data_IF_559187932685
#
_entry.id   IF_559187932685
#
_cell.length_a   1.000
_cell.length_b   1.000
_cell.length_c   1.000
_cell.angle_alpha   90.00
_cell.angle_beta   90.00
_cell.angle_gamma   90.00
#
_symmetry.space_group_name_H-M   'P 1'
#
loop_
_entity.id
_entity.type
_entity.pdbx_description
1 polymer ?
#
# COMPACT_ATOMS: atom_id res chain seq x y z
N UNK A 1 -3.46 12.89 -1.01
CA UNK A 1 -3.79 13.19 0.21
C UNK A 1 -3.86 12.66 0.84
N UNK A 2 -2.28 13.03 1.83
CA UNK A 2 -1.64 12.31 2.80
C UNK A 2 -2.94 11.88 4.41
N UNK A 3 -3.34 11.13 4.74
CA UNK A 3 -4.27 11.17 5.78
C UNK A 3 -3.44 11.54 7.50
N UNK A 4 -3.91 12.94 7.82
CA UNK A 4 -3.37 13.32 9.26
C UNK A 4 -3.40 12.18 10.31
N UNK A 5 -4.24 11.77 10.08
CA UNK A 5 -4.19 10.61 10.96
C UNK A 5 -2.44 9.21 11.26
N UNK A 6 -2.13 9.09 9.68
CA UNK A 6 -1.21 8.40 9.73
C UNK A 6 0.21 9.32 9.92
N UNK A 7 -0.04 10.41 9.63
CA UNK A 7 1.03 11.29 9.79
C UNK A 7 1.65 11.45 11.86
N UNK A 8 0.38 12.01 12.21
CA UNK A 8 0.27 11.69 13.31
C UNK A 8 1.10 10.59 14.22
N UNK A 9 0.68 9.56 13.91
CA UNK A 9 0.45 7.98 14.58
C UNK A 9 2.46 7.75 14.24
N UNK A 10 2.85 7.44 12.79
CA UNK A 10 4.47 7.77 12.78
C UNK A 10 4.97 8.70 13.89
N UNK A 11 4.75 10.15 13.87
CA UNK A 11 5.69 11.14 14.54
C UNK A 11 5.29 10.22 15.94
N UNK A 12 4.04 9.77 16.48
CA UNK A 12 4.22 9.47 17.80
C UNK A 12 4.79 7.45 18.06
N UNK A 13 4.96 6.61 16.97
CA UNK A 13 5.88 6.15 16.95
C UNK A 13 6.98 6.35 17.27
N UNK A 14 8.16 7.19 16.21
CA UNK A 14 9.34 7.74 16.74
C UNK A 14 9.01 7.82 18.00
N UNK A 15 8.55 8.94 18.78
CA UNK A 15 8.34 9.66 19.98
C UNK A 15 8.56 8.25 20.85
N UNK A 16 8.04 7.11 20.92
CA UNK A 16 7.73 6.19 21.53
C UNK A 16 9.64 5.36 20.68
N UNK A 17 10.03 5.38 20.59
CA UNK A 17 11.41 4.61 20.60
C UNK A 17 12.50 5.57 20.58
N UNK A 18 12.64 7.03 20.46
CA UNK A 18 13.60 7.53 20.13
C UNK A 18 14.77 7.64 21.70
N UNK A 19 14.38 7.46 22.86
CA UNK A 19 15.14 7.37 24.26
C UNK A 19 15.76 5.78 24.26
N UNK A 20 15.11 4.75 23.67
CA UNK A 20 15.27 3.45 23.52
C UNK A 20 16.43 3.16 22.37
N UNK A 21 15.80 3.41 21.31
CA UNK A 21 16.53 3.27 20.23
C UNK A 21 16.78 4.43 19.50
N UNK A 22 17.84 5.63 19.41
CA UNK A 22 17.51 6.88 18.84
C UNK A 22 18.11 6.30 17.26
N UNK A 23 18.72 5.54 16.78
CA UNK A 23 19.30 5.32 15.80
C UNK A 23 18.10 4.53 14.47
N UNK A 24 17.02 3.99 15.63
CA UNK A 24 16.03 3.32 15.00
C UNK A 24 14.89 4.46 14.56
N UNK A 25 14.89 5.62 15.72
CA UNK A 25 14.29 6.71 15.54
C UNK A 25 14.56 7.50 14.10
N UNK A 26 15.91 7.73 14.51
CA UNK A 26 16.50 8.64 13.37
C UNK A 26 16.35 8.18 11.94
N UNK A 27 16.66 6.60 11.75
CA UNK A 27 16.11 5.90 10.68
C UNK A 27 14.41 5.97 10.44
N UNK A 28 13.37 5.39 10.95
CA UNK A 28 12.35 6.20 10.90
C UNK A 28 11.76 7.62 10.31
N UNK A 29 12.43 8.20 11.01
CA UNK A 29 12.16 9.99 10.36
C UNK A 29 13.29 10.09 9.38
N UNK A 30 14.00 9.93 8.57
CA UNK A 30 13.99 9.95 7.29
C UNK A 30 13.48 9.27 6.11
N UNK A 31 13.11 8.26 6.66
CA UNK A 31 12.33 7.51 5.90
C UNK A 31 10.87 7.72 6.01
N UNK A 32 9.83 8.18 6.67
CA UNK A 32 8.76 9.71 7.04
C UNK A 32 9.01 10.83 5.51
N UNK A 33 10.07 11.38 6.35
CA UNK A 33 10.59 12.63 5.29
C UNK A 33 10.77 11.72 4.05
N UNK A 34 11.41 10.72 3.32
CA UNK A 34 11.05 10.51 2.24
C UNK A 34 9.68 10.30 1.35
N UNK A 35 9.26 9.27 2.25
CA UNK A 35 7.78 9.14 2.04
C UNK A 35 7.08 10.27 1.19
N UNK A 36 7.14 11.75 2.42
CA UNK A 36 6.46 12.74 2.32
C UNK A 36 7.23 13.58 1.26
N UNK A 37 8.02 13.30 0.68
CA UNK A 37 8.59 13.91 -0.87
C UNK A 37 8.15 13.80 -1.80
N UNK A 38 7.67 12.21 -1.99
CA UNK A 38 7.14 11.39 -3.23
C UNK A 38 5.31 11.82 -3.12
N UNK A 39 4.72 11.67 -1.95
CA UNK A 39 3.52 12.37 -1.22
C UNK A 39 2.84 13.14 -2.37
N UNK A 40 4.11 14.37 -1.73
CA UNK A 40 3.95 15.64 -2.10
C UNK A 40 4.32 16.08 -3.61
N UNK A 41 4.78 15.60 -4.26
CA UNK A 41 5.27 15.21 -5.73
C UNK A 41 3.98 15.55 -6.64
N UNK A 42 3.50 16.06 -7.76
CA UNK A 42 2.99 16.36 -8.58
C UNK A 42 3.37 15.39 -9.83
N UNK A 43 2.82 14.03 -9.58
CA UNK A 43 2.93 12.62 -9.66
C UNK A 43 1.74 12.39 -11.20
N UNK A 44 2.35 13.23 -12.12
CA UNK A 44 1.47 12.59 -13.35
C UNK A 44 2.02 11.85 -14.14
N UNK A 45 2.69 11.34 -14.07
CA UNK A 45 4.16 10.30 -15.15
C UNK A 45 4.15 9.02 -14.50
N UNK A 46 3.94 7.73 -15.44
CA UNK A 46 4.10 6.35 -14.77
C UNK A 46 5.38 6.57 -14.22
N UNK A 47 5.37 5.56 -12.76
CA UNK A 47 6.74 4.62 -12.16
C UNK A 47 6.53 3.52 -12.22
N UNK A 48 7.47 2.76 -11.81
CA UNK A 48 7.83 1.30 -12.12
C UNK A 48 7.05 0.66 -11.04
N UNK A 49 6.72 -0.58 -10.98
CA UNK A 49 6.21 -1.49 -9.91
C UNK A 49 7.02 -1.24 -8.73
N UNK A 50 8.52 -1.43 -9.31
CA UNK A 50 9.73 -1.57 -7.99
C UNK A 50 9.51 -0.63 -7.61
N UNK A 51 9.61 0.86 -7.99
CA UNK A 51 9.19 2.40 -7.16
C UNK A 51 8.17 1.95 -6.21
N UNK A 52 7.00 1.46 -6.51
CA UNK A 52 5.61 1.30 -6.03
C UNK A 52 5.93 0.36 -5.16
N UNK A 53 6.79 -0.62 -4.55
CA UNK A 53 6.49 -1.48 -3.51
C UNK A 53 7.69 -0.96 -2.48
N UNK A 54 9.09 -0.78 -3.10
CA UNK A 54 9.57 0.50 -2.09
C UNK A 54 9.01 1.30 -1.29
N UNK A 55 8.17 2.02 -2.17
CA UNK A 55 7.19 3.02 -1.26
C UNK A 55 6.06 2.19 -0.06
N UNK A 56 5.47 1.79 -0.25
CA UNK A 56 4.89 0.19 0.29
C UNK A 56 5.81 -0.47 1.32
N UNK A 57 6.89 -0.85 1.00
CA UNK A 57 7.98 -1.28 2.30
C UNK A 57 8.09 -0.01 3.43
N UNK A 58 8.42 1.21 3.24
CA UNK A 58 9.08 2.35 3.25
C UNK A 58 7.31 2.23 4.54
N UNK A 59 6.52 2.43 4.21
CA UNK A 59 5.14 2.55 4.72
C UNK A 59 4.83 1.65 6.04
N UNK A 60 5.18 0.54 5.65
CA UNK A 60 4.46 -0.94 6.33
C UNK A 60 5.66 -0.75 7.64
N UNK A 61 6.93 -0.19 7.48
CA UNK A 61 7.56 -0.07 7.85
C UNK A 61 7.60 0.52 9.69
N UNK A 62 6.87 1.63 8.79
CA UNK A 62 6.82 2.77 9.75
C UNK A 62 5.62 2.23 10.44
N UNK A 63 4.55 1.71 9.95
CA UNK A 63 3.72 1.17 10.85
C UNK A 63 3.80 -0.20 11.90
N UNK A 64 5.15 -0.96 11.40
CA UNK A 64 5.16 -1.85 11.97
C UNK A 64 6.36 -1.45 13.29
N UNK A 65 6.76 -0.22 13.49
CA UNK A 65 7.23 0.59 14.45
C UNK A 65 5.90 0.95 15.21
N UNK A 66 5.06 1.57 14.87
CA UNK A 66 3.51 1.68 16.13
C UNK A 66 3.50 0.17 16.51
N UNK A 67 2.98 -0.57 15.80
CA UNK A 67 2.10 -1.83 16.09
C UNK A 67 2.74 -2.93 16.12
N UNK A 68 4.05 -2.79 15.95
CA UNK A 68 4.94 -4.01 16.54
C UNK A 68 4.46 -5.45 15.77
N UNK A 69 4.55 -6.30 16.66
CA UNK A 69 4.17 -7.79 15.97
C UNK A 69 2.56 -7.92 15.78
N UNK A 70 1.61 -6.85 16.17
CA UNK A 70 0.37 -6.88 15.98
C UNK A 70 0.28 -6.56 14.12
N UNK A 71 1.36 -6.30 13.47
CA UNK A 71 1.24 -6.02 11.96
C UNK A 71 2.35 -7.47 11.59
N UNK A 72 1.81 -8.34 10.61
CA UNK A 72 2.51 -8.89 9.94
C UNK A 72 2.73 -8.79 8.98
N UNK A 73 3.34 -8.73 7.66
CA UNK A 73 3.21 -8.67 6.10
C UNK A 73 4.13 -10.03 5.36
N UNK A 74 3.37 -10.36 4.39
CA UNK A 74 3.73 -11.07 3.62
C UNK A 74 3.94 -10.65 2.13
N UNK A 75 4.68 -10.66 1.35
CA UNK A 75 5.30 -10.66 0.27
C UNK A 75 5.51 -11.45 -0.81
N UNK A 76 5.02 -11.54 -1.72
CA UNK A 76 5.17 -12.57 -3.11
C UNK A 76 4.89 -11.97 -4.21
N UNK A 77 6.08 -11.34 -4.89
CA UNK A 77 6.29 -10.33 -5.35
C UNK A 77 7.30 -10.43 -6.35
N UNK A 78 8.16 -11.23 -6.21
CA UNK A 78 9.49 -12.07 -7.03
C UNK A 78 9.30 -11.82 -8.29
N UNK A 79 8.58 -12.82 -8.85
CA UNK A 79 7.83 -12.93 -9.81
C UNK A 79 7.03 -12.23 -10.76
N UNK A 80 7.17 -11.11 -10.33
CA UNK A 80 6.41 -10.07 -11.16
C UNK A 80 7.67 -9.05 -11.51
N UNK A 81 7.51 -8.32 -12.96
CA UNK A 81 8.58 -7.42 -13.28
C UNK A 81 8.49 -6.39 -12.79
N UNK A 82 9.25 -6.11 -12.16
CA UNK A 82 10.10 -4.63 -11.19
C UNK A 82 9.96 -3.40 -12.00
N UNK A 83 10.37 -3.26 -13.26
CA UNK A 83 10.08 -2.47 -14.76
C UNK A 83 9.00 -1.74 -15.47
N UNK A 84 7.34 -2.82 -14.52
CA UNK A 84 6.04 -2.66 -15.22
C UNK A 84 5.90 -1.42 -14.70
N UNK A 85 5.47 -0.60 -15.66
CA UNK A 85 4.86 1.16 -15.53
C UNK A 85 3.76 1.04 -14.94
N UNK A 86 3.44 1.50 -14.03
CA UNK A 86 1.93 1.84 -13.28
C UNK A 86 1.69 3.45 -12.83
N UNK A 87 0.78 3.46 -12.39
CA UNK A 87 0.43 4.96 -12.02
C UNK A 87 0.99 4.83 -10.42
N UNK A 88 1.69 6.22 -10.52
CA UNK A 88 1.95 6.77 -8.86
C UNK A 88 1.14 6.65 -7.67
N UNK A 89 1.56 6.01 -6.80
CA UNK A 89 0.80 6.00 -4.80
C UNK A 89 -0.73 4.87 -5.45
N UNK A 90 -0.50 4.12 -6.33
CA UNK A 90 -1.82 3.12 -6.45
C UNK A 90 -1.75 1.99 -5.17
N UNK A 91 -0.72 1.69 -4.92
CA UNK A 91 -0.85 0.45 -4.00
C UNK A 91 -1.34 1.09 -2.31
N UNK A 92 -0.54 2.64 -2.12
CA UNK A 92 -0.21 2.98 -0.72
C UNK A 92 -1.33 2.91 0.00
N UNK A 93 -2.49 3.92 -0.70
CA UNK A 93 -3.64 3.95 -0.28
C UNK A 93 -4.10 2.78 -0.06
N UNK A 94 -4.36 1.73 -0.73
CA UNK A 94 -4.83 0.16 -0.17
C UNK A 94 -4.62 -0.18 1.00
N UNK A 95 -3.03 -0.36 1.05
CA UNK A 95 -2.23 -0.57 2.49
C UNK A 95 -2.39 0.07 3.42
N UNK A 96 -2.67 1.35 3.13
CA UNK A 96 -3.16 2.28 4.43
C UNK A 96 -4.59 1.66 4.95
N UNK A 97 -5.50 1.28 3.70
CA UNK A 97 -6.91 0.84 4.13
C UNK A 97 -6.49 -0.49 4.99
N UNK A 98 -5.43 -1.52 4.61
CA UNK A 98 -5.60 -2.76 4.85
C UNK A 98 -4.86 -2.95 6.09
N UNK A 99 -4.12 -1.93 6.55
CA UNK A 99 -3.89 -1.72 8.04
C UNK A 99 -4.77 -0.91 9.13
N UNK A 100 -5.37 0.36 8.80
CA UNK A 100 -6.61 1.15 9.07
C UNK A 100 -7.69 0.15 9.44
N UNK A 101 -8.22 -0.78 8.40
CA UNK A 101 -10.01 -1.65 8.49
C UNK A 101 -9.08 -2.90 8.53
N UNK A 102 -8.31 -3.96 8.88
CA UNK A 102 -7.55 -4.56 8.87
C UNK A 102 -7.36 -5.10 9.80
N UNK A 103 -6.00 -4.36 10.37
CA UNK A 103 -5.08 -4.56 11.25
C UNK A 103 -5.00 -4.09 12.50
N UNK A 104 -5.40 -2.79 12.39
CA UNK A 104 -5.71 -2.26 13.62
C UNK A 104 -6.73 -2.74 14.71
N UNK A 105 -8.11 -2.94 14.07
CA UNK A 105 -9.55 -3.88 15.01
C UNK A 105 -8.81 -4.89 15.17
N UNK A 106 -8.35 -6.02 14.47
CA UNK A 106 -7.63 -7.16 15.11
C UNK A 106 -7.79 -7.54 16.49
N UNK A 107 -8.02 -8.44 16.82
CA UNK A 107 -8.10 -8.76 18.27
C UNK A 107 -6.37 -9.52 18.39
N UNK A 108 -6.30 -10.18 17.62
CA UNK A 108 -5.03 -10.86 17.26
C UNK A 108 -4.31 -10.06 16.53
N UNK A 109 -2.82 -10.67 16.57
CA UNK A 109 -1.97 -10.25 14.89
C UNK A 109 -2.29 -11.10 13.33
N UNK A 110 -2.58 -9.72 13.04
CA UNK A 110 -3.07 -9.53 11.74
C UNK A 110 -2.00 -9.43 10.28
N UNK A 111 -2.20 -10.50 9.26
CA UNK A 111 -1.39 -10.73 8.51
C UNK A 111 -2.16 -9.85 7.21
N UNK A 112 -0.93 -8.77 6.78
CA UNK A 112 -1.10 -8.35 5.42
C UNK A 112 -0.55 -9.30 4.24
N UNK A 113 -1.04 -9.38 3.19
CA UNK A 113 -0.32 -9.94 1.87
C UNK A 113 -0.50 -9.17 0.45
N UNK A 114 0.58 -9.34 -0.14
CA UNK A 114 0.99 -8.57 -1.43
C UNK A 114 1.66 -9.98 -2.26
N UNK A 115 0.69 -9.97 -3.55
CA UNK A 115 1.30 -11.13 -4.23
C UNK A 115 1.33 -10.00 -6.00
N UNK A 116 2.41 -10.57 -6.28
CA UNK A 116 2.49 -10.34 -7.53
C UNK A 116 3.16 -10.75 -8.59
N UNK A 117 2.57 -11.31 -9.99
CA UNK A 117 2.65 -11.86 -10.94
C UNK A 117 2.78 -11.28 -12.18
N UNK A 118 2.53 -11.49 -13.36
CA UNK A 118 2.69 -11.73 -14.87
C UNK A 118 2.16 -12.52 -14.70
N UNK A 119 1.07 -12.69 -15.73
CA UNK A 119 0.68 -13.54 -16.35
C UNK A 119 0.34 -13.25 -18.05
N UNK A 120 1.57 -13.68 -18.96
CA UNK A 120 1.43 -13.39 -20.21
C UNK A 120 2.16 -11.62 -20.36
N UNK A 121 0.75 -10.82 -21.16
CA UNK A 121 0.90 -9.31 -20.86
C UNK A 121 0.11 -8.57 -19.96
N UNK A 122 -0.29 -8.89 -19.02
CA UNK A 122 -1.16 -8.94 -18.05
C UNK A 122 -0.57 -8.69 -16.80
N UNK A 123 0.14 -7.92 -15.75
CA UNK A 123 0.28 -7.94 -14.12
C UNK A 123 -1.18 -8.21 -13.34
N UNK A 124 -0.58 -8.74 -12.40
CA UNK A 124 -1.85 -9.30 -11.28
C UNK A 124 -1.62 -8.79 -10.56
N UNK A 125 -2.06 -8.08 -9.82
CA UNK A 125 -2.02 -7.44 -7.89
C UNK A 125 -2.95 -7.99 -7.54
N UNK A 126 -2.55 -8.52 -5.89
CA UNK A 126 -3.47 -9.18 -4.95
C UNK A 126 -3.06 -8.37 -3.86
N UNK A 127 -3.95 -7.71 -3.15
CA UNK A 127 -3.72 -7.46 -1.54
C UNK A 127 -5.01 -8.05 -1.19
N UNK A 128 -4.51 -8.47 -0.02
CA UNK A 128 -5.30 -9.16 0.88
C UNK A 128 -4.93 -8.95 2.45
N UNK A 129 -5.91 -8.64 3.49
CA UNK A 129 -5.90 -8.87 4.84
C UNK A 129 -7.28 -8.78 5.21
N UNK A 130 -7.07 -9.03 7.07
CA UNK A 130 -8.00 -9.64 7.94
C UNK A 130 -9.43 -8.35 7.27
N UNK A 131 -10.67 -8.98 7.73
CA UNK A 131 -11.91 -8.55 7.38
C UNK A 131 -12.62 -9.18 8.77
N UNK A 132 -13.29 -7.39 9.44
CA UNK A 132 -14.56 -7.59 10.48
C UNK A 132 -15.39 -7.34 10.72
N UNK A 133 -16.43 -7.68 9.08
CA UNK A 133 -17.49 -7.35 9.09
C UNK A 133 -18.05 -5.79 8.83
N UNK A 134 -19.09 -5.87 8.27
CA UNK A 134 -19.60 -4.45 7.63
C UNK A 134 -20.13 -3.14 8.46
N UNK A 135 -19.67 -3.19 9.64
CA UNK A 135 -20.39 -1.91 10.48
C UNK A 135 -19.38 -0.87 10.97
N UNK A 136 -19.02 0.23 9.96
CA UNK A 136 -18.80 1.13 10.14
C UNK A 136 -17.68 1.97 9.38
N UNK A 137 -17.20 1.15 8.51
CA UNK A 137 -15.74 1.52 7.27
C UNK A 137 -15.29 1.78 6.12
N UNK A 138 -16.66 1.67 5.40
CA UNK A 138 -17.40 1.80 3.79
C UNK A 138 -16.95 2.78 3.42
N UNK A 139 -16.94 4.05 3.70
CA UNK A 139 -17.27 5.29 3.19
C UNK A 139 -15.45 5.86 2.74
N UNK A 140 -14.71 5.70 3.78
CA UNK A 140 -13.64 5.81 3.30
C UNK A 140 -12.50 5.10 2.63
N UNK A 141 -12.73 3.45 2.66
CA UNK A 141 -12.33 2.34 2.09
C UNK A 141 -13.07 2.32 0.47
N UNK A 142 -14.47 2.82 0.08
CA UNK A 142 -15.07 3.13 -1.03
C UNK A 142 -14.13 4.48 -1.90
N UNK A 143 -14.13 5.15 -0.97
CA UNK A 143 -13.64 6.13 -2.00
C UNK A 143 -11.94 6.64 -2.51
N UNK A 144 -11.12 5.73 -1.61
CA UNK A 144 -9.82 5.44 -1.98
C UNK A 144 -9.76 4.54 -3.39
N UNK A 145 -10.66 3.41 -3.41
CA UNK A 145 -11.47 2.13 -4.11
C UNK A 145 -11.84 3.07 -5.37
N UNK A 146 -12.29 4.03 -5.29
CA UNK A 146 -12.74 4.66 -6.71
C UNK A 146 -12.10 5.31 -7.32
N UNK A 147 -11.09 6.50 -6.51
CA UNK A 147 -9.92 7.09 -7.14
C UNK A 147 -8.83 6.21 -7.75
N UNK A 148 -8.55 4.99 -7.16
CA UNK A 148 -7.66 4.27 -8.26
C UNK A 148 -8.39 3.46 -9.01
N UNK A 149 -9.59 3.23 -9.11
CA UNK A 149 -10.15 3.14 -10.17
C UNK A 149 -10.13 4.10 -11.90
N UNK A 150 -10.59 5.27 -10.94
CA UNK A 150 -10.60 6.11 -12.31
C UNK A 150 -9.30 6.74 -12.63
N UNK A 151 -8.65 6.08 -11.70
CA UNK A 151 -6.86 6.35 -12.42
C UNK A 151 -6.30 5.54 -13.20
N UNK A 152 -6.68 4.70 -12.91
CA UNK A 152 -6.70 3.18 -13.53
C UNK A 152 -7.07 3.49 -15.01
N UNK A 153 -8.37 3.54 -15.22
CA UNK A 153 -9.12 4.46 -16.41
C UNK A 153 -8.40 5.12 -16.70
N UNK A 154 -8.10 6.14 -16.54
CA UNK A 154 -7.30 7.55 -17.15
C UNK A 154 -5.98 6.99 -17.96
N UNK A 155 -4.68 6.08 -17.34
CA UNK A 155 -4.02 5.41 -18.05
C UNK A 155 -3.94 4.29 -18.68
N UNK A 156 -4.99 3.85 -18.56
CA UNK A 156 -5.52 2.45 -19.26
C UNK A 156 -6.49 1.71 -19.69
N UNK A 157 -7.83 2.97 -20.13
CA UNK A 157 -8.76 2.77 -19.75
C UNK A 157 -9.65 1.39 -20.00
N UNK A 158 -10.24 0.81 -20.88
CA UNK A 158 -10.85 -0.58 -19.69
C UNK A 158 -9.82 -1.60 -19.86
N UNK A 159 -8.40 -1.58 -20.24
CA UNK A 159 -7.41 -2.61 -20.05
C UNK A 159 -7.00 -2.90 -18.81
N UNK A 160 -7.41 -1.93 -17.78
CA UNK A 160 -7.26 -2.12 -16.56
C UNK A 160 -8.63 -2.41 -15.74
N UNK A 161 -8.75 -3.19 -14.54
CA UNK A 161 -9.77 -3.18 -13.77
C UNK A 161 -9.27 -3.50 -11.93
N UNK A 162 -9.85 -3.01 -11.11
CA UNK A 162 -9.70 -3.34 -10.36
C UNK A 162 -11.12 -4.15 -9.39
N UNK A 163 -10.99 -5.07 -8.87
CA UNK A 163 -12.17 -5.88 -8.18
C UNK A 163 -11.89 -6.42 -6.88
N UNK A 164 -12.81 -6.68 -5.93
CA UNK A 164 -12.85 -6.43 -4.38
C UNK A 164 -13.30 -7.49 -3.78
N UNK A 165 -13.40 -8.29 -3.83
CA UNK A 165 -13.82 -9.64 -2.28
C UNK A 165 -13.78 -9.68 -1.30
N UNK A 166 -14.56 -9.86 -0.39
CA UNK A 166 -15.03 -10.13 0.85
C UNK A 166 -15.51 -11.37 1.45
N UNK A 167 -14.72 -12.45 1.50
CA UNK A 167 -14.97 -13.75 1.64
C UNK A 167 -14.27 -14.27 2.93
N UNK A 168 -14.73 -15.11 3.74
CA UNK A 168 -13.85 -16.20 4.97
C UNK A 168 -13.30 -15.13 5.79
N UNK A 169 -13.43 -14.01 6.14
CA UNK A 169 -13.14 -13.40 7.28
C UNK A 169 -11.53 -12.44 6.37
N UNK A 170 -11.62 -12.20 5.38
CA UNK A 170 -10.47 -11.80 4.65
C UNK A 170 -11.33 -10.67 3.41
N UNK A 171 -10.70 -9.63 3.39
CA UNK A 171 -10.92 -8.72 2.32
C UNK A 171 -10.05 -8.64 1.22
N UNK A 172 -10.02 -8.78 0.11
CA UNK A 172 -9.13 -8.73 -0.80
C UNK A 172 -9.28 -7.63 -2.14
N UNK A 173 -7.93 -7.41 -2.78
CA UNK A 173 -8.21 -6.15 -3.71
C UNK A 173 -7.35 -7.13 -4.76
N UNK A 174 -7.73 -6.63 -5.72
CA UNK A 174 -7.24 -7.73 -6.90
C UNK A 174 -7.27 -6.27 -8.06
N UNK A 175 -6.13 -5.94 -8.47
CA UNK A 175 -5.84 -4.97 -9.85
C UNK A 175 -5.25 -5.42 -11.00
N UNK A 176 -5.94 -5.82 -11.81
CA UNK A 176 -5.30 -6.39 -13.62
C UNK A 176 -4.99 -4.59 -14.44
N UNK A 177 -3.91 -5.54 -14.79
CA UNK A 177 -3.22 -3.59 -15.69
C UNK A 177 -2.25 -4.69 -16.59
N UNK A 178 -2.30 -4.02 -17.60
CA UNK A 178 -0.78 -3.93 -19.70
C UNK A 178 0.38 -3.92 -18.44
N UNK A 179 1.11 -5.38 -18.89
CA UNK A 179 2.32 -4.84 -18.55
C UNK A 179 3.20 -3.72 -19.68
N UNK A 180 3.21 -3.09 -19.24
CA UNK A 180 4.03 -1.66 -20.15
C UNK A 180 5.49 -1.86 -19.56
N UNK A 181 6.40 -2.20 -20.40
CA UNK A 181 8.05 -1.75 -19.90
C UNK A 181 8.11 -0.24 -20.28
N UNK A 182 9.12 0.23 -18.97
CA UNK A 182 9.54 1.78 -18.86
C UNK A 182 10.25 1.85 -20.11
N UNK A 183 10.33 2.75 -20.49
CA UNK A 183 11.54 3.00 -21.36
C UNK A 183 12.87 3.14 -20.71
N UNK A 184 13.75 2.65 -20.91
CA UNK A 184 14.87 2.44 -20.13
C UNK A 184 15.52 3.75 -20.51
N UNK A 185 15.85 4.51 -19.35
CA UNK A 185 16.52 5.62 -19.40
C UNK A 185 18.13 5.94 -19.33
#
# INVERSE_FOLDING_TARGET
RIRPHFLFNSLNAVLGVIRSDPRRAEQALEELSDLFRVLMGENRELVTLGEEFALCRQYLELEHLRLGERLNVAWDVDACPADAQVPPLMLQPLLENAVYHGVEPAPQPATVTIRATREGEEIRIVLSNPYHGENAQHAGNRMALENIRERLMLFYDLEARLETEAKEGRFRVEIRLPYRKGAAK
#
